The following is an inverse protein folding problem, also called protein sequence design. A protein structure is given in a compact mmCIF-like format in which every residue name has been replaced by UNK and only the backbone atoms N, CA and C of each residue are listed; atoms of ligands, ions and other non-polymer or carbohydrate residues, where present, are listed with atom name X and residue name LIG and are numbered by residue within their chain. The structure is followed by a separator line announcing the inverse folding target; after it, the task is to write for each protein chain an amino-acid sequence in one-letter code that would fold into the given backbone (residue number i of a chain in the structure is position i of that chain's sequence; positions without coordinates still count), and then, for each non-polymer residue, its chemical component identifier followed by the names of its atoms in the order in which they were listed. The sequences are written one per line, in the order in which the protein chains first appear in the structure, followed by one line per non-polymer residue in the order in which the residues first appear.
data_IF_345102020604
#
_entry.id   IF_345102020604
#
_cell.length_a   1.000
_cell.length_b   1.000
_cell.length_c   1.000
_cell.angle_alpha   90.00
_cell.angle_beta   90.00
_cell.angle_gamma   90.00
#
_symmetry.space_group_name_H-M   'P 1'
#
loop_
_entity.id
_entity.type
_entity.pdbx_description
1 polymer ?
#
# COMPACT_ATOMS: atom_id res chain seq x y z
N UNK A 1 -7.38 14.92 14.29
CA UNK A 1 -7.34 15.00 12.81
C UNK A 1 -6.35 15.75 12.14
N UNK A 2 -5.34 15.16 11.37
CA UNK A 2 -4.18 16.06 10.82
C UNK A 2 -4.68 17.05 9.31
N UNK A 3 -3.68 18.19 9.70
CA UNK A 3 -3.77 19.23 8.58
C UNK A 3 -3.60 19.16 7.28
N UNK A 4 -4.61 18.19 6.59
CA UNK A 4 -4.09 18.65 4.87
C UNK A 4 -3.65 19.50 4.53
N UNK A 5 -3.31 20.49 5.03
CA UNK A 5 -2.71 22.40 4.29
C UNK A 5 -1.68 22.30 4.14
N UNK A 6 -0.49 21.42 4.96
CA UNK A 6 1.17 21.91 4.04
C UNK A 6 1.90 20.24 4.02
N UNK A 7 1.90 19.01 3.97
CA UNK A 7 2.23 18.42 3.11
C UNK A 7 2.94 18.54 1.92
N UNK A 8 4.34 18.42 2.27
CA UNK A 8 5.30 18.64 0.56
C UNK A 8 5.25 17.28 0.02
N UNK A 9 5.35 17.53 -1.52
CA UNK A 9 5.48 16.58 -1.81
C UNK A 9 7.90 16.20 -2.03
N UNK A 10 7.99 14.93 -1.41
CA UNK A 10 9.11 14.68 -2.26
C UNK A 10 9.83 13.80 -2.92
N UNK A 11 11.07 13.77 -2.82
CA UNK A 11 11.43 12.02 -3.29
C UNK A 11 11.74 11.54 -2.05
N UNK A 12 12.25 10.03 -2.09
CA UNK A 12 12.38 9.45 -1.07
C UNK A 12 13.86 9.39 -0.63
N UNK A 13 14.66 9.67 -1.20
CA UNK A 13 16.16 9.82 -1.16
C UNK A 13 15.96 11.59 0.44
N UNK A 14 15.14 11.98 0.33
CA UNK A 14 14.58 13.08 1.24
C UNK A 14 13.70 13.32 2.24
N UNK A 15 13.16 12.24 1.94
CA UNK A 15 11.97 11.82 3.61
C UNK A 15 12.71 11.42 4.32
N UNK A 16 13.00 11.83 5.39
CA UNK A 16 13.44 11.39 6.65
C UNK A 16 12.86 10.39 7.80
N UNK A 17 13.27 9.74 8.53
CA UNK A 17 12.82 8.72 9.30
C UNK A 17 11.88 9.31 10.13
N UNK A 18 10.25 8.48 10.34
CA UNK A 18 9.20 8.76 11.17
C UNK A 18 8.81 9.67 9.94
N UNK A 19 8.75 10.47 8.88
CA UNK A 19 8.08 11.49 8.34
C UNK A 19 6.87 11.04 7.27
N UNK A 20 6.03 11.92 7.59
CA UNK A 20 4.97 11.95 6.56
C UNK A 20 4.82 12.66 5.77
N UNK A 21 4.99 12.19 4.53
CA UNK A 21 5.13 12.74 3.38
C UNK A 21 4.36 12.85 1.93
N UNK A 22 4.06 13.15 0.66
CA UNK A 22 3.44 13.02 -0.10
C UNK A 22 4.71 12.63 -1.14
N UNK A 23 4.54 11.06 -1.65
CA UNK A 23 5.46 10.40 -2.78
C UNK A 23 4.54 10.55 -3.61
N UNK A 24 5.52 10.37 -5.21
CA UNK A 24 4.71 10.07 -6.81
C UNK A 24 6.02 9.18 -7.49
N UNK A 25 5.79 8.00 -7.40
CA UNK A 25 6.34 6.72 -8.11
C UNK A 25 5.23 5.73 -8.76
N UNK A 26 6.02 4.37 -8.75
CA UNK A 26 5.38 3.06 -9.23
C UNK A 26 6.01 2.56 -8.45
N UNK A 27 4.98 1.43 -8.78
CA UNK A 27 4.64 0.06 -7.60
C UNK A 27 5.02 -0.94 -8.98
N UNK A 28 6.88 -0.96 -8.24
CA UNK A 28 7.62 -1.92 -9.25
C UNK A 28 7.54 -3.54 -9.17
N UNK A 29 7.12 -3.76 -8.10
CA UNK A 29 6.74 -5.45 -7.54
C UNK A 29 5.59 -5.31 -6.81
N UNK A 30 4.73 -6.18 -6.71
CA UNK A 30 3.75 -6.81 -5.82
C UNK A 30 3.99 -8.29 -5.20
N UNK A 31 4.08 -7.64 -3.94
CA UNK A 31 4.87 -9.42 -3.00
C UNK A 31 3.44 -10.19 -2.21
N UNK A 32 2.57 -9.58 -2.21
CA UNK A 32 1.28 -9.69 -1.84
C UNK A 32 -0.04 -8.79 -1.70
N UNK A 33 -1.43 -9.23 -1.95
CA UNK A 33 -2.61 -8.50 -1.94
C UNK A 33 -3.37 -8.44 -0.59
N UNK A 34 -2.92 -9.78 0.19
CA UNK A 34 -3.63 -10.71 1.09
C UNK A 34 -2.60 -10.88 1.93
N UNK A 35 -3.08 -10.37 3.56
CA UNK A 35 -2.23 -10.32 4.60
C UNK A 35 -3.14 -11.27 5.70
N UNK A 36 -2.62 -12.27 6.23
CA UNK A 36 -3.19 -13.02 7.28
C UNK A 36 -2.95 -12.48 8.76
N UNK A 37 -3.52 -12.51 9.71
CA UNK A 37 -2.74 -12.19 11.03
C UNK A 37 -2.91 -12.85 12.28
N UNK A 38 -2.20 -14.00 12.50
CA UNK A 38 -2.33 -14.98 13.17
C UNK A 38 -2.12 -14.76 15.52
N UNK A 39 -3.61 -14.87 15.51
CA UNK A 39 -3.93 -14.67 17.04
C UNK A 39 -2.91 -15.13 18.16
N UNK A 40 -2.58 -16.38 17.57
CA UNK A 40 -1.51 -16.92 18.76
C UNK A 40 -0.13 -16.34 18.39
N UNK A 41 0.03 -16.39 17.39
CA UNK A 41 1.83 -16.22 16.88
C UNK A 41 1.67 -14.18 17.13
N UNK A 42 0.47 -13.75 17.51
CA UNK A 42 0.64 -12.23 17.20
C UNK A 42 1.50 -11.51 16.02
N UNK A 43 1.44 -12.26 14.91
CA UNK A 43 2.36 -11.46 13.84
C UNK A 43 1.43 -12.04 12.57
N UNK A 44 1.92 -10.60 11.69
CA UNK A 44 1.16 -10.84 10.25
C UNK A 44 2.19 -11.83 9.32
N UNK A 45 1.15 -12.38 8.38
CA UNK A 45 2.61 -13.03 7.68
C UNK A 45 1.41 -13.57 6.49
N UNK A 46 2.29 -13.58 5.02
CA UNK A 46 1.63 -13.37 3.52
C UNK A 46 0.72 -14.61 2.84
N UNK A 47 1.27 -15.67 4.14
CA UNK A 47 0.39 -17.20 4.15
C UNK A 47 -0.24 -17.57 6.03
N UNK A 48 -0.96 -18.17 5.32
CA UNK A 48 -1.93 -19.00 6.71
C UNK A 48 -0.80 -19.73 8.13
N UNK A 49 -0.65 -19.08 9.14
CA UNK A 49 0.01 -19.81 9.99
C UNK A 49 -0.16 -21.45 10.32
N UNK A 50 0.87 -21.72 10.31
CA UNK A 50 1.19 -23.38 10.60
C UNK A 50 0.56 -23.75 11.88
N UNK A 51 0.16 -23.01 12.73
CA UNK A 51 -0.13 -23.08 14.15
C UNK A 51 -1.77 -23.50 14.09
N UNK A 52 -2.50 -23.59 12.54
CA UNK A 52 -3.88 -24.20 13.36
C UNK A 52 -4.86 -23.21 12.70
N UNK A 53 -4.46 -21.99 12.90
CA UNK A 53 -5.48 -21.06 13.30
C UNK A 53 -5.90 -20.18 11.90
N UNK A 54 -7.10 -20.42 11.47
CA UNK A 54 -7.40 -19.92 9.63
C UNK A 54 -7.98 -18.67 10.10
N UNK A 55 -7.25 -17.53 10.10
CA UNK A 55 -7.88 -16.05 9.99
C UNK A 55 -8.39 -16.03 8.88
N UNK A 56 -9.12 -15.07 8.90
CA UNK A 56 -9.70 -14.31 7.76
C UNK A 56 -8.81 -13.37 7.06
N UNK A 57 -8.79 -13.59 5.43
CA UNK A 57 -7.60 -12.72 5.11
C UNK A 57 -8.23 -11.17 4.75
N UNK A 58 -6.84 -10.62 5.50
CA UNK A 58 -7.43 -9.41 5.08
C UNK A 58 -6.24 -8.59 4.54
N UNK A 59 -7.43 -7.59 3.47
CA UNK A 59 -7.34 -7.12 2.37
C UNK A 59 -5.81 -5.99 2.71
N UNK A 60 -4.81 -6.36 2.09
CA UNK A 60 -3.56 -5.39 2.23
C UNK A 60 -2.70 -5.76 1.50
N UNK A 61 -2.26 -4.86 0.75
CA UNK A 61 -1.36 -4.52 -0.76
C UNK A 61 0.20 -4.39 0.27
N UNK A 62 1.41 -5.33 -0.27
CA UNK A 62 2.58 -4.86 -0.28
C UNK A 62 3.31 -5.29 -1.27
N UNK A 63 4.42 -4.39 -1.63
CA UNK A 63 5.76 -5.12 -2.59
C UNK A 63 6.70 -4.04 -2.35
N UNK A 64 7.61 -3.46 -3.47
CA UNK A 64 8.15 -2.07 -3.84
C UNK A 64 7.34 -1.33 -4.43
N UNK A 65 7.84 0.25 -4.12
CA UNK A 65 7.65 1.28 -4.75
C UNK A 65 8.63 1.90 -5.21
N UNK A 66 8.83 3.10 -6.63
CA UNK A 66 10.18 3.68 -6.27
C UNK A 66 9.78 4.58 -7.05
N UNK A 67 10.53 5.94 -6.66
CA UNK A 67 9.70 7.30 -7.60
C UNK A 67 10.92 7.84 -8.59
N UNK A 68 11.91 6.69 -8.84
CA UNK A 68 13.38 6.79 -9.85
C UNK A 68 14.29 6.97 -8.68
N UNK A 69 14.13 7.91 -7.82
CA UNK A 69 15.66 8.17 -6.86
C UNK A 69 16.24 7.32 -5.72
N UNK A 70 14.69 6.54 -4.94
CA UNK A 70 15.19 5.38 -4.90
C UNK A 70 14.12 4.18 -4.63
N UNK A 71 14.41 3.05 -4.09
CA UNK A 71 13.17 1.93 -4.07
C UNK A 71 13.22 1.34 -2.34
N UNK A 72 11.47 1.55 -2.05
CA UNK A 72 11.57 1.12 -0.50
C UNK A 72 10.29 0.01 -0.97
N UNK A 73 10.21 -0.57 0.03
CA UNK A 73 9.26 -1.67 0.67
C UNK A 73 8.05 -0.71 1.01
N UNK A 74 6.93 -1.40 0.74
CA UNK A 74 5.42 -0.65 1.28
C UNK A 74 4.50 -1.52 1.46
N UNK A 75 3.63 -0.74 2.19
CA UNK A 75 2.36 -1.35 3.14
C UNK A 75 1.41 -0.81 2.91
N UNK A 76 0.16 -1.02 2.11
CA UNK A 76 -1.27 -0.46 2.42
C UNK A 76 -1.50 -0.45 4.50
N UNK A 77 -1.93 0.69 5.08
CA UNK A 77 -2.60 0.48 6.75
C UNK A 77 -3.76 -0.24 6.83
N UNK A 78 -4.97 -0.45 5.54
CA UNK A 78 -6.03 -0.13 5.85
C UNK A 78 -6.33 -1.00 4.43
N UNK A 79 -7.15 -2.04 5.20
CA UNK A 79 -8.03 -2.31 3.77
C UNK A 79 -8.99 -1.36 3.22
N UNK A 80 -9.49 -0.71 3.48
CA UNK A 80 -9.77 0.67 2.76
C UNK A 80 -9.24 1.63 1.48
N UNK A 81 -7.61 1.38 2.16
CA UNK A 81 -6.44 2.23 1.54
C UNK A 81 -6.38 0.82 0.18
N UNK A 82 -6.02 -0.21 0.71
CA UNK A 82 -5.99 -1.17 -0.40
C UNK A 82 -7.00 -1.10 -1.36
N UNK A 83 -8.70 -0.77 -1.01
CA UNK A 83 -9.45 -0.27 -1.57
C UNK A 83 -9.18 0.93 -2.52
N UNK A 84 -9.22 1.54 -2.28
CA UNK A 84 -8.91 2.90 -2.82
C UNK A 84 -7.38 2.33 -3.86
N UNK A 85 -6.41 1.58 -3.95
CA UNK A 85 -5.21 1.60 -4.58
C UNK A 85 -5.88 0.82 -5.96
N UNK A 86 -6.38 0.16 -5.66
CA UNK A 86 -6.72 -1.26 -6.01
C UNK A 86 -7.70 -1.20 -7.54
N UNK A 87 -8.44 -0.33 -6.87
CA UNK A 87 -10.04 -0.06 -7.07
C UNK A 87 -10.71 -1.75 -7.06
N UNK A 88 -10.78 -2.42 -6.25
CA UNK A 88 -11.16 -3.69 -6.26
C UNK A 88 -11.58 -3.70 -4.54
N UNK A 89 -12.80 -4.55 -4.48
CA UNK A 89 -13.53 -4.18 -3.26
C UNK A 89 -12.90 -5.59 -2.72
N UNK A 90 -13.14 -5.06 -0.75
CA UNK A 90 -12.43 -6.46 0.07
C UNK A 90 -12.63 -8.07 -0.38
N UNK A 91 -13.80 -8.01 -1.03
CA UNK A 91 -14.76 -9.75 -1.30
C UNK A 91 -13.92 -10.61 -2.34
N UNK A 92 -12.88 -9.10 -3.22
CA UNK A 92 -12.60 -9.54 -4.40
C UNK A 92 -10.96 -9.51 -3.98
N UNK A 93 -10.31 -9.02 -3.19
CA UNK A 93 -8.84 -9.08 -2.37
C UNK A 93 -8.14 -10.00 -3.47
N UNK A 94 -8.10 -11.45 -3.45
CA UNK A 94 -7.92 -11.99 -4.28
C UNK A 94 -8.00 -12.40 -6.25
N UNK A 95 -8.60 -11.57 -6.59
CA UNK A 95 -8.68 -11.07 -7.43
C UNK A 95 -8.02 -9.68 -8.61
N UNK A 96 -7.55 -9.15 -7.68
CA UNK A 96 -6.65 -8.75 -7.95
C UNK A 96 -5.25 -8.59 -8.76
N UNK A 97 -5.85 -8.30 -9.98
CA UNK A 97 -4.43 -8.58 -11.12
C UNK A 97 -2.72 -7.62 -10.27
N UNK A 98 -1.76 -8.19 -9.67
CA UNK A 98 -0.72 -7.35 -9.49
C UNK A 98 -0.10 -5.80 -10.71
N UNK A 99 -0.07 -6.71 -11.86
CA UNK A 99 -0.05 -6.43 -13.49
C UNK A 99 -0.66 -4.70 -13.38
N UNK A 100 -2.15 -4.80 -13.20
CA UNK A 100 -2.86 -3.37 -13.32
C UNK A 100 -2.32 -2.73 -11.97
N UNK A 101 -1.86 -2.73 -10.95
CA UNK A 101 -1.10 -1.55 -9.71
C UNK A 101 0.42 -1.17 -10.38
N UNK A 102 1.01 -1.80 -11.25
CA UNK A 102 2.39 -1.82 -11.82
C UNK A 102 2.05 -1.01 -13.02
N UNK A 103 0.97 -0.57 -13.73
CA UNK A 103 1.05 -0.06 -15.19
C UNK A 103 1.18 1.49 -14.83
N UNK A 104 0.91 1.95 -13.71
CA UNK A 104 1.09 3.42 -13.59
C UNK A 104 1.89 4.09 -12.74
N UNK A 105 1.69 5.51 -12.77
CA UNK A 105 2.56 6.08 -11.69
C UNK A 105 1.22 6.53 -10.51
N UNK A 106 1.77 6.64 -8.88
CA UNK A 106 0.73 6.57 -7.92
C UNK A 106 1.21 7.88 -6.77
N UNK A 107 0.75 9.18 -6.67
CA UNK A 107 0.33 9.87 -5.73
C UNK A 107 -0.03 9.15 -4.45
N UNK A 108 0.90 8.98 -3.62
CA UNK A 108 0.73 8.67 -2.12
C UNK A 108 0.91 9.61 -0.72
N UNK A 109 -0.13 9.45 -0.11
CA UNK A 109 0.26 9.90 1.41
C UNK A 109 0.96 8.75 1.74
N UNK A 110 1.95 8.79 2.25
CA UNK A 110 2.80 8.01 3.43
C UNK A 110 3.07 8.61 4.32
N UNK A 111 3.56 7.03 5.42
CA UNK A 111 4.60 7.42 6.78
C UNK A 111 5.99 6.53 6.53
N UNK A 112 6.87 7.41 6.29
CA UNK A 112 8.00 6.68 6.47
C UNK A 112 8.61 5.94 7.06
N UNK A 113 8.61 4.99 8.20
CA UNK A 113 9.44 4.57 9.57
C UNK A 113 10.25 3.19 8.46
N UNK A 114 11.71 3.23 9.08
CA UNK A 114 12.36 2.59 8.44
C UNK A 114 12.57 2.44 7.23
N UNK A 115 13.22 1.51 6.75
CA UNK A 115 12.90 1.13 4.58
C UNK A 115 11.53 0.46 4.34
N UNK A 116 10.86 1.01 5.61
CA UNK A 116 9.16 0.72 4.55
C UNK A 116 8.08 2.20 4.67
N UNK A 117 7.63 2.41 3.70
CA UNK A 117 6.12 3.00 3.82
C UNK A 117 5.14 2.70 3.81
N UNK A 118 4.38 3.16 4.72
CA UNK A 118 3.19 3.09 4.90
C UNK A 118 2.23 3.76 4.37
N UNK A 119 1.56 3.32 3.69
CA UNK A 119 0.37 3.85 2.95
C UNK A 119 -0.51 4.38 3.64
N UNK A 120 -0.90 5.56 3.63
CA UNK A 120 -1.95 6.35 4.70
C UNK A 120 -3.10 6.64 3.90
N UNK A 121 -3.06 7.63 2.60
CA UNK A 121 -4.16 7.55 1.71
C UNK A 121 -3.35 7.31 -0.15
N UNK A 122 -4.50 7.25 -1.05
CA UNK A 122 -4.02 7.46 -2.43
C UNK A 122 -4.73 8.34 -2.67
N UNK A 123 -3.86 9.56 -3.32
CA UNK A 123 -4.33 10.61 -4.01
C UNK A 123 -4.30 10.63 -5.01
N UNK A 124 -4.20 9.87 -5.95
CA UNK A 124 -4.45 9.45 -7.40
C UNK A 124 -6.02 10.55 -8.28
N UNK A 125 -5.49 11.46 -8.44
CA UNK A 125 -6.91 12.23 -8.58
C UNK A 125 -6.92 11.27 -10.56
N UNK A 126 -8.02 10.47 -10.80
CA UNK A 126 -8.32 10.14 -11.70
C UNK A 126 -9.84 9.89 -11.95
N UNK A 127 -10.84 10.41 -13.23
CA UNK A 127 -12.30 10.11 -13.21
C UNK A 127 -12.51 9.02 -13.03
N UNK A 128 -13.31 8.97 -12.74
CA UNK A 128 -14.03 7.37 -13.03
C UNK A 128 -14.00 6.86 -14.37
N UNK A 129 -13.39 6.44 -14.99
CA UNK A 129 -13.36 5.61 -16.47
C UNK A 129 -14.72 4.83 -16.23
N UNK A 130 -16.02 5.30 -16.93
CA UNK A 130 -17.03 5.26 -16.60
C UNK A 130 -17.04 5.04 -18.41
N UNK A 131 -17.02 3.59 -18.60
CA UNK A 131 -16.89 3.24 -20.30
C UNK A 131 -17.65 3.53 -21.20
N UNK A 132 -16.58 3.14 -22.74
CA UNK A 132 -17.23 2.87 -23.51
C UNK A 132 -16.83 1.63 -23.89
#
# INVERSE_FOLDING_TARGET
MMNKLNMKRKFLDQASECEHCIVEGFIVQVYSTVSYFCDKCKKFSDEMCECGNFPEPIFRISGVFSDGTRTMTFTTVSEKIAENLSHVKKSDAKKVDPKELMKRPHKLLVHMMGEKLYIKEVLDERPLFVGK
#
